data_IF_242586518284
#
_entry.id   IF_242586518284
#
_cell.length_a   1.000
_cell.length_b   1.000
_cell.length_c   1.000
_cell.angle_alpha   90.00
_cell.angle_beta   90.00
_cell.angle_gamma   90.00
#
_symmetry.space_group_name_H-M   'P 1'
#
loop_
_entity.id
_entity.type
_entity.pdbx_description
1 polymer ?
#
# COMPACT_ATOMS: atom_id res chain seq x y z
N UNK A 1 -13.56 4.68 -61.82
CA UNK A 1 -12.48 5.60 -61.17
C UNK A 1 -13.48 5.54 -59.68
N UNK A 2 -12.37 4.98 -58.60
CA UNK A 2 -12.82 5.60 -57.24
C UNK A 2 -11.57 5.77 -56.51
N UNK A 3 -11.45 7.16 -56.38
CA UNK A 3 -10.62 7.69 -55.46
C UNK A 3 -10.39 7.59 -53.97
N UNK A 4 -9.55 6.65 -53.76
CA UNK A 4 -9.17 6.34 -51.89
C UNK A 4 -8.65 7.82 -51.49
N UNK A 5 -9.44 7.80 -50.07
CA UNK A 5 -8.78 9.23 -49.46
C UNK A 5 -8.60 8.28 -48.64
N UNK A 6 -7.04 8.56 -48.61
CA UNK A 6 -6.01 8.18 -47.09
C UNK A 6 -6.56 9.60 -46.45
N UNK A 7 -7.62 9.37 -44.94
CA UNK A 7 -6.89 10.73 -43.98
C UNK A 7 -5.95 9.79 -43.12
N UNK A 8 -4.98 10.50 -42.85
CA UNK A 8 -3.63 10.62 -42.02
C UNK A 8 -4.08 11.32 -40.74
N UNK A 9 -4.61 10.33 -39.63
CA UNK A 9 -4.95 10.68 -38.36
C UNK A 9 -3.37 10.57 -37.92
N UNK A 10 -2.86 11.72 -37.40
CA UNK A 10 -2.10 12.33 -36.73
C UNK A 10 -2.24 12.57 -35.09
N UNK A 11 -1.92 11.12 -34.43
CA UNK A 11 -1.96 11.17 -33.03
C UNK A 11 -1.05 11.90 -32.54
N UNK A 12 -1.09 13.17 -31.81
CA UNK A 12 -0.24 13.90 -31.41
C UNK A 12 -0.53 13.58 -29.90
N UNK A 13 0.82 12.37 -29.86
CA UNK A 13 1.10 12.51 -28.13
C UNK A 13 1.49 13.16 -27.62
N UNK A 14 0.55 13.60 -26.51
CA UNK A 14 0.99 14.52 -25.72
C UNK A 14 1.93 14.20 -25.14
N UNK A 15 3.20 15.28 -24.65
CA UNK A 15 3.70 14.73 -23.63
C UNK A 15 3.86 14.22 -22.23
N UNK A 16 3.63 13.52 -22.13
CA UNK A 16 3.73 12.57 -20.30
C UNK A 16 4.49 13.29 -19.50
N UNK A 17 3.48 14.61 -19.19
CA UNK A 17 4.12 15.27 -18.03
C UNK A 17 4.65 14.55 -17.08
N UNK A 18 5.99 14.57 -17.13
CA UNK A 18 6.70 13.82 -15.64
C UNK A 18 6.17 14.29 -14.59
N UNK A 19 5.28 13.28 -13.94
CA UNK A 19 4.88 13.60 -12.63
C UNK A 19 5.82 13.89 -11.89
N UNK A 20 5.89 15.49 -11.03
CA UNK A 20 6.82 15.89 -10.34
C UNK A 20 6.76 14.77 -9.00
N UNK A 21 8.07 14.11 -8.69
CA UNK A 21 8.42 12.90 -8.46
C UNK A 21 8.34 13.20 -6.61
N UNK A 22 8.42 14.75 -5.78
CA UNK A 22 8.73 15.10 -5.07
C UNK A 22 9.67 14.72 -4.06
N UNK A 23 10.03 16.29 -3.56
CA UNK A 23 11.48 16.11 -2.84
C UNK A 23 11.44 16.03 -1.32
N UNK A 24 12.48 15.60 -0.53
CA UNK A 24 12.78 15.83 0.64
C UNK A 24 14.19 16.44 0.95
N UNK A 25 14.36 16.69 2.11
CA UNK A 25 15.65 16.84 2.82
C UNK A 25 15.55 16.56 4.05
N UNK A 26 16.92 16.46 4.68
CA UNK A 26 16.89 16.31 5.89
C UNK A 26 17.23 14.56 6.71
N UNK A 27 17.15 13.82 8.01
CA UNK A 27 17.28 12.77 8.00
C UNK A 27 17.08 12.26 9.19
N UNK A 28 16.61 11.13 9.59
CA UNK A 28 16.32 9.89 10.65
C UNK A 28 17.98 9.68 11.26
N UNK A 29 17.94 10.10 12.35
CA UNK A 29 18.74 9.27 13.23
C UNK A 29 18.65 8.67 14.30
N UNK A 30 18.86 7.22 14.80
CA UNK A 30 18.50 6.57 16.29
C UNK A 30 19.45 4.97 16.37
N UNK A 31 19.87 4.81 17.42
CA UNK A 31 20.69 3.45 17.69
C UNK A 31 21.58 3.15 16.10
N UNK A 32 22.19 3.86 16.20
CA UNK A 32 23.53 3.48 14.82
C UNK A 32 22.47 3.38 13.76
N UNK A 33 21.27 3.31 13.41
CA UNK A 33 20.63 3.02 12.01
C UNK A 33 20.59 5.03 11.44
N UNK A 34 20.62 4.97 10.18
CA UNK A 34 20.87 6.43 9.73
C UNK A 34 20.02 6.41 8.10
N UNK A 35 19.58 7.63 8.08
CA UNK A 35 19.35 7.84 6.55
C UNK A 35 18.67 9.18 6.63
N UNK A 36 19.32 9.41 4.61
CA UNK A 36 19.15 11.07 4.42
C UNK A 36 17.79 10.73 3.75
N UNK A 37 17.05 11.65 3.60
CA UNK A 37 15.66 11.61 2.77
C UNK A 37 16.63 12.06 1.30
N UNK A 38 16.44 12.04 0.72
CA UNK A 38 16.00 12.92 -0.82
C UNK A 38 14.75 12.75 -1.53
N UNK A 39 13.67 12.19 -1.58
CA UNK A 39 12.43 11.72 -2.42
C UNK A 39 11.60 11.78 -1.62
N UNK A 40 10.20 12.55 -1.58
CA UNK A 40 8.77 12.40 -0.97
C UNK A 40 8.01 11.92 -1.95
N UNK A 41 7.05 10.80 -1.22
CA UNK A 41 5.57 10.58 -1.68
C UNK A 41 4.67 10.49 -1.38
N UNK A 42 3.23 11.54 -1.63
CA UNK A 42 2.39 11.86 -0.44
C UNK A 42 1.27 10.88 -1.21
N UNK A 43 0.65 10.03 0.13
CA UNK A 43 -1.23 9.65 -0.41
C UNK A 43 -1.75 10.19 0.53
N UNK A 44 -3.29 10.81 -0.31
CA UNK A 44 -4.28 11.05 0.99
C UNK A 44 -5.42 9.63 1.09
N UNK A 45 -5.58 9.31 2.18
CA UNK A 45 -6.16 7.85 2.73
C UNK A 45 -7.64 8.30 3.07
N UNK A 46 -8.21 8.01 2.26
CA UNK A 46 -10.02 8.05 2.44
C UNK A 46 -10.92 7.33 3.23
N UNK A 47 -10.15 6.58 4.13
CA UNK A 47 -10.78 5.73 5.14
C UNK A 47 -11.86 4.57 4.96
N UNK A 48 -12.20 4.38 3.06
CA UNK A 48 -13.29 3.83 2.89
C UNK A 48 -13.26 2.23 3.57
N UNK A 49 -12.09 1.71 3.86
CA UNK A 49 -12.19 0.36 4.40
C UNK A 49 -12.83 0.50 5.69
N UNK A 50 -12.33 1.36 6.50
CA UNK A 50 -12.93 1.53 8.11
C UNK A 50 -12.06 1.23 9.10
N UNK A 51 -11.04 0.85 8.76
CA UNK A 51 -9.83 0.06 9.13
C UNK A 51 -8.77 1.10 10.04
N UNK A 52 -8.77 2.48 9.55
CA UNK A 52 -8.04 3.79 10.21
C UNK A 52 -9.36 4.12 11.15
N UNK A 53 -8.83 4.97 12.26
CA UNK A 53 -9.58 6.28 12.90
C UNK A 53 -9.82 7.11 12.52
N UNK A 54 -9.51 7.85 11.19
CA UNK A 54 -10.27 8.62 10.95
C UNK A 54 -9.51 8.94 8.64
N UNK A 55 -9.77 9.88 8.39
CA UNK A 55 -8.72 10.12 6.81
C UNK A 55 -7.81 10.80 6.95
N UNK A 56 -6.55 10.35 6.45
CA UNK A 56 -5.38 10.91 6.65
C UNK A 56 -4.54 11.10 5.58
N UNK A 57 -3.30 11.87 5.68
CA UNK A 57 -2.29 11.75 4.70
C UNK A 57 -0.94 10.93 5.55
N UNK A 58 -0.87 9.99 4.18
CA UNK A 58 0.52 9.18 4.57
C UNK A 58 1.58 10.16 3.49
N UNK A 59 2.60 10.16 4.24
CA UNK A 59 4.33 10.27 3.18
C UNK A 59 5.17 9.62 3.64
N UNK A 60 5.76 9.06 2.76
CA UNK A 60 6.94 8.31 2.62
C UNK A 60 8.11 9.45 2.27
N UNK A 61 9.08 9.49 3.78
CA UNK A 61 10.27 10.14 3.05
C UNK A 61 11.64 8.91 3.14
N UNK A 62 12.03 9.13 1.62
CA UNK A 62 13.18 8.05 1.40
C UNK A 62 14.56 8.34 0.86
N UNK A 63 15.48 7.66 0.70
CA UNK A 63 16.55 7.73 0.14
C UNK A 63 17.00 7.37 -1.40
N UNK A 64 15.89 6.77 -1.87
CA UNK A 64 15.51 6.48 -2.78
C UNK A 64 14.21 6.59 -3.80
N UNK A 65 14.10 6.83 -4.97
CA UNK A 65 13.03 6.98 -5.84
C UNK A 65 11.70 5.77 -5.34
N UNK A 66 10.54 6.06 -5.24
CA UNK A 66 9.93 5.31 -5.24
C UNK A 66 8.53 5.73 -5.39
N UNK A 67 7.73 4.48 -5.89
CA UNK A 67 6.33 4.98 -6.73
C UNK A 67 5.66 5.10 -6.17
N UNK A 68 4.17 5.95 -6.49
CA UNK A 68 2.84 5.63 -5.05
C UNK A 68 2.32 4.92 -4.43
N UNK A 69 2.63 3.69 -5.60
CA UNK A 69 1.98 2.23 -5.37
C UNK A 69 3.13 1.93 -4.08
N UNK A 70 4.04 1.76 -3.85
CA UNK A 70 4.40 1.52 -2.72
C UNK A 70 4.18 2.14 -1.20
N UNK A 71 3.58 2.83 -1.31
CA UNK A 71 2.50 3.13 -0.13
C UNK A 71 0.87 3.47 -0.12
N UNK A 72 0.46 2.50 -0.71
CA UNK A 72 -0.70 1.75 -0.77
C UNK A 72 -1.19 0.72 -0.40
N UNK A 73 -2.52 0.73 0.15
CA UNK A 73 -2.96 -0.45 0.97
C UNK A 73 -3.18 0.18 2.36
N UNK A 74 -4.07 -0.50 3.27
CA UNK A 74 -4.77 -0.42 4.50
C UNK A 74 -3.36 -1.37 5.49
N UNK A 75 -2.90 -1.96 5.12
CA UNK A 75 -1.86 -2.89 5.88
C UNK A 75 -1.06 -3.31 4.76
N UNK A 76 0.53 -3.18 5.85
CA UNK A 76 1.71 -3.05 5.05
C UNK A 76 2.04 -2.75 3.57
N UNK A 77 2.41 -1.43 3.58
CA UNK A 77 2.75 -1.42 2.30
C UNK A 77 3.54 -1.57 1.69
N UNK A 78 3.95 -1.84 0.14
CA UNK A 78 5.18 -2.38 -0.42
C UNK A 78 6.33 -1.91 -0.58
N UNK A 79 6.67 -0.54 0.56
CA UNK A 79 7.54 0.18 0.88
C UNK A 79 7.95 -0.37 2.36
N UNK A 80 7.12 -1.63 2.87
CA UNK A 80 7.78 -1.97 4.02
C UNK A 80 8.61 -2.94 3.42
N UNK A 81 8.04 -4.25 2.71
CA UNK A 81 8.66 -5.12 1.92
C UNK A 81 9.77 -4.84 1.26
N UNK A 82 9.71 -3.63 0.69
CA UNK A 82 11.15 -3.31 0.08
C UNK A 82 12.06 -2.81 0.73
N UNK A 83 11.82 -2.78 2.24
CA UNK A 83 12.78 -2.10 3.05
C UNK A 83 13.12 -3.42 3.62
N UNK A 84 12.25 -4.55 4.13
CA UNK A 84 13.06 -5.76 4.48
C UNK A 84 13.91 -6.33 3.41
N UNK A 85 13.61 -6.01 2.16
CA UNK A 85 14.99 -6.66 1.16
C UNK A 85 15.76 -5.86 0.96
N UNK A 86 15.99 -4.72 1.93
CA UNK A 86 17.15 -3.80 1.89
C UNK A 86 17.23 -2.98 0.33
N UNK A 87 16.13 -2.85 0.22
CA UNK A 87 15.98 -1.87 -1.50
C UNK A 87 15.52 -0.33 -1.43
N UNK A 88 15.11 -0.28 -0.04
CA UNK A 88 14.53 1.28 0.72
C UNK A 88 14.68 1.48 2.06
N UNK A 89 15.24 2.73 2.14
CA UNK A 89 15.60 3.61 3.50
C UNK A 89 14.89 4.60 3.77
N UNK A 90 13.57 4.73 4.78
CA UNK A 90 13.53 5.80 5.17
C UNK A 90 12.38 5.93 5.90
N UNK A 91 11.17 6.89 6.46
CA UNK A 91 10.35 6.89 7.30
C UNK A 91 8.89 7.37 6.11
N UNK A 92 8.04 6.73 7.31
CA UNK A 92 6.51 6.85 6.98
C UNK A 92 5.68 7.22 7.72
N UNK A 93 5.36 8.76 7.41
CA UNK A 93 4.57 9.45 8.08
C UNK A 93 3.41 9.40 7.99
N UNK A 94 2.62 9.62 9.09
CA UNK A 94 0.65 8.96 9.13
C UNK A 94 0.32 10.00 9.93
N UNK A 95 -0.52 10.95 9.46
CA UNK A 95 -1.54 12.32 10.01
C UNK A 95 -2.48 12.25 9.66
N UNK A 96 -3.64 13.13 10.87
CA UNK A 96 -4.85 13.76 10.06
C UNK A 96 -4.45 15.15 9.95
N UNK A 97 -5.11 15.82 8.88
CA UNK A 97 -4.76 16.74 8.60
C UNK A 97 -5.28 17.80 9.13
N UNK A 98 -6.55 17.38 10.03
CA UNK A 98 -6.95 18.22 10.90
C UNK A 98 -6.83 18.08 12.06
N UNK A 99 -5.79 17.34 12.68
CA UNK A 99 -4.73 17.44 14.01
C UNK A 99 -3.35 17.03 13.57
N UNK A 100 -3.07 18.43 13.99
CA UNK A 100 -1.54 18.81 13.61
C UNK A 100 -0.60 18.34 15.00
N UNK A 101 -0.90 17.60 15.45
CA UNK A 101 -0.52 17.69 17.06
C UNK A 101 0.13 16.45 17.67
N UNK A 102 -0.45 15.86 16.54
CA UNK A 102 -0.26 14.00 16.58
C UNK A 102 0.46 13.72 15.28
N UNK A 103 1.63 12.94 15.19
CA UNK A 103 2.39 12.36 14.21
C UNK A 103 2.74 10.74 14.33
N UNK A 104 2.52 9.87 13.70
CA UNK A 104 2.54 8.34 13.89
C UNK A 104 4.10 8.30 12.90
N UNK A 105 4.90 7.86 13.18
CA UNK A 105 6.05 7.80 12.01
C UNK A 105 6.19 6.57 12.19
N UNK A 106 6.78 5.67 11.22
CA UNK A 106 7.34 4.02 11.14
C UNK A 106 8.48 4.13 9.96
N UNK A 107 9.59 3.86 10.92
CA UNK A 107 11.02 3.71 10.26
C UNK A 107 11.01 2.67 9.35
N UNK A 108 11.54 2.37 8.49
CA UNK A 108 12.05 1.59 7.46
C UNK A 108 13.17 1.48 7.32
N UNK A 109 13.80 0.47 7.96
CA UNK A 109 15.18 0.33 8.45
C UNK A 109 15.61 -1.48 7.75
N UNK A 110 15.13 -1.63 7.82
CA UNK A 110 14.90 -3.57 6.67
C UNK A 110 15.15 -4.68 8.23
N UNK A 111 14.86 -4.00 9.26
CA UNK A 111 15.11 -5.28 9.88
C UNK A 111 13.32 -5.87 10.53
N UNK A 112 13.39 -6.94 11.13
CA UNK A 112 12.30 -7.48 10.96
C UNK A 112 11.09 -6.97 11.97
N UNK A 113 11.63 -6.38 12.95
CA UNK A 113 10.80 -6.10 13.79
C UNK A 113 10.30 -3.95 13.26
N UNK A 114 9.24 -3.76 12.87
CA UNK A 114 8.81 -2.40 12.51
C UNK A 114 9.34 -1.16 13.64
N UNK A 115 10.06 0.09 13.61
CA UNK A 115 9.70 0.68 14.68
C UNK A 115 9.18 1.67 14.45
N UNK A 116 8.12 2.15 15.32
CA UNK A 116 7.13 3.15 15.83
C UNK A 116 7.41 4.18 16.30
N UNK A 117 7.72 5.64 15.92
CA UNK A 117 7.23 6.20 16.94
C UNK A 117 6.18 7.41 16.86
N UNK A 118 5.66 7.38 17.48
CA UNK A 118 4.95 8.11 18.26
C UNK A 118 4.94 9.86 18.72
N UNK A 119 5.16 10.97 17.82
CA UNK A 119 5.47 11.97 18.07
C UNK A 119 3.95 12.99 18.25
N UNK A 120 3.72 13.17 19.42
CA UNK A 120 3.24 14.07 20.25
C UNK A 120 3.45 15.62 21.01
N UNK A 121 2.96 16.39 20.41
CA UNK A 121 3.76 17.59 20.73
C UNK A 121 2.19 18.96 21.11
N UNK A 122 1.87 19.04 21.96
CA UNK A 122 0.94 20.50 22.63
C UNK A 122 1.26 21.56 21.29
N UNK A 123 2.66 22.22 21.57
CA UNK A 123 3.28 23.37 20.64
C UNK A 123 3.16 22.94 19.31
N UNK A 124 2.96 21.34 18.62
CA UNK A 124 2.86 21.14 17.28
C UNK A 124 4.14 20.55 16.81
N UNK A 125 3.87 19.14 16.37
CA UNK A 125 5.08 17.95 15.54
C UNK A 125 5.61 19.03 14.77
N UNK A 126 4.85 20.03 13.97
CA UNK A 126 5.76 20.42 12.51
C UNK A 126 5.92 21.82 12.90
N UNK A 127 7.02 21.96 12.10
CA UNK A 127 7.57 23.61 12.31
C UNK A 127 6.82 24.30 11.22
N UNK A 128 6.48 23.74 10.20
CA UNK A 128 5.64 23.80 9.07
C UNK A 128 4.74 22.94 8.22
N UNK A 129 3.47 23.16 8.06
CA UNK A 129 2.90 22.56 7.32
C UNK A 129 1.55 23.07 6.33
N UNK A 130 1.82 22.90 5.28
CA UNK A 130 0.87 23.64 4.37
C UNK A 130 0.49 22.07 3.29
N UNK A 131 -0.77 22.29 3.13
CA UNK A 131 -1.33 21.40 2.35
C UNK A 131 -2.55 22.21 0.97
N UNK A 132 -2.23 22.21 0.01
CA UNK A 132 -2.72 23.30 -0.82
C UNK A 132 -2.76 22.69 -2.18
N UNK A 133 -3.42 23.00 -2.86
CA UNK A 133 -3.41 23.14 -4.80
C UNK A 133 -3.23 21.74 -5.05
N UNK A 134 -3.35 20.72 -4.12
CA UNK A 134 -3.43 18.99 -4.26
C UNK A 134 -1.67 18.82 -4.05
N UNK A 135 -1.20 19.60 -3.16
CA UNK A 135 0.06 19.50 -2.94
C UNK A 135 0.57 19.38 -1.54
N UNK A 136 1.34 18.85 -0.52
CA UNK A 136 1.86 18.85 0.47
C UNK A 136 3.42 19.68 1.13
N UNK A 137 3.27 20.60 1.75
CA UNK A 137 4.87 20.75 2.20
C UNK A 137 4.86 21.14 3.44
N UNK A 138 5.99 19.90 4.12
CA UNK A 138 5.97 19.70 5.59
C UNK A 138 7.55 20.07 5.89
N UNK A 139 7.82 20.60 7.05
CA UNK A 139 8.90 20.63 8.11
C UNK A 139 8.91 19.94 9.23
N UNK A 140 9.26 19.00 9.92
CA UNK A 140 10.45 18.67 11.03
C UNK A 140 11.40 19.08 11.56
N UNK A 141 11.35 19.32 13.17
CA UNK A 141 12.63 19.70 13.45
C UNK A 141 12.35 18.75 15.06
N UNK A 142 13.16 17.28 15.04
CA UNK A 142 13.14 16.63 15.83
C UNK A 142 14.55 16.26 16.02
N UNK A 143 15.19 15.47 17.58
CA UNK A 143 16.56 15.47 17.54
C UNK A 143 16.45 13.80 16.72
N UNK A 144 15.50 13.10 16.61
CA UNK A 144 15.82 12.03 15.62
C UNK A 144 15.62 12.40 14.37
N UNK A 145 14.72 13.03 14.26
CA UNK A 145 14.40 13.55 12.77
C UNK A 145 13.55 14.65 12.52
N UNK A 146 14.70 14.75 11.77
CA UNK A 146 14.49 16.27 10.81
C UNK A 146 14.39 16.55 9.57
N UNK A 147 13.36 16.86 9.08
CA UNK A 147 12.88 16.92 7.61
C UNK A 147 12.28 17.72 6.90
N UNK A 148 12.23 18.22 5.78
CA UNK A 148 11.70 19.01 4.92
C UNK A 148 11.33 18.54 3.75
N UNK A 149 10.00 18.91 3.39
CA UNK A 149 9.78 17.71 1.93
C UNK A 149 8.81 18.52 1.10
N UNK A 150 8.36 18.46 0.00
CA UNK A 150 7.22 19.42 -1.04
C UNK A 150 6.79 17.72 -1.69
N UNK A 151 5.81 17.52 -2.01
CA UNK A 151 5.30 16.03 -2.72
C UNK A 151 3.69 16.40 -3.07
N UNK A 152 3.38 16.18 -4.36
CA UNK A 152 2.24 16.04 -5.40
C UNK A 152 1.42 14.76 -3.78
N UNK A 153 0.23 15.69 -3.79
CA UNK A 153 -0.70 14.61 -2.79
C UNK A 153 -1.75 13.35 -3.93
N UNK A 154 -1.08 12.46 -3.92
CA UNK A 154 -2.12 11.42 -4.77
C UNK A 154 -3.03 10.87 -4.03
N UNK A 155 -4.15 10.71 -4.50
CA UNK A 155 -5.50 9.69 -4.03
C UNK A 155 -5.26 8.59 -4.78
N UNK A 156 -5.56 7.13 -4.24
CA UNK A 156 -6.36 6.13 -4.55
C UNK A 156 -7.94 5.75 -4.31
N UNK A 157 -8.87 6.44 -4.93
CA UNK A 157 -10.30 6.34 -4.35
C UNK A 157 -10.63 4.69 -5.11
N UNK A 158 -11.67 4.68 -4.07
CA UNK A 158 -12.44 3.47 -4.35
C UNK A 158 -13.07 3.71 -6.10
N UNK A 159 -13.03 2.81 -6.80
CA UNK A 159 -13.83 2.41 -8.02
C UNK A 159 -14.55 1.83 -8.05
N UNK A 160 -15.36 0.59 -7.89
CA UNK A 160 -16.10 0.20 -7.19
C UNK A 160 -16.24 -0.79 -5.92
N UNK A 161 -17.30 -0.78 -5.51
CA UNK A 161 -17.87 -1.44 -4.30
C UNK A 161 -18.92 -2.56 -4.60
N UNK A 162 -18.31 -3.91 -4.43
CA UNK A 162 -19.28 -4.87 -3.84
C UNK A 162 -19.54 -5.31 -2.89
N UNK A 163 -21.27 -5.16 -2.58
CA UNK A 163 -21.74 -5.71 -1.16
C UNK A 163 -22.62 -7.06 -1.24
N UNK A 164 -22.90 -7.52 -0.30
CA UNK A 164 -23.47 -8.80 -0.14
C UNK A 164 -23.07 -10.08 -0.91
N UNK A 165 -24.28 -10.69 -1.65
CA UNK A 165 -23.97 -11.46 -2.50
C UNK A 165 -23.31 -11.29 -4.25
N UNK A 166 -23.02 -10.06 -4.41
CA UNK A 166 -22.17 -9.46 -5.31
C UNK A 166 -20.42 -9.46 -4.63
N UNK A 167 -20.92 -9.36 -3.61
CA UNK A 167 -18.94 -9.66 -2.81
C UNK A 167 -18.82 -11.36 -3.06
N UNK A 168 -19.58 -11.81 -2.52
CA UNK A 168 -19.48 -13.32 -2.33
C UNK A 168 -19.50 -14.17 -3.51
N UNK A 169 -20.11 -13.54 -4.52
CA UNK A 169 -20.41 -13.95 -5.87
C UNK A 169 -18.91 -13.50 -6.74
N UNK A 170 -18.07 -12.76 -6.14
CA UNK A 170 -17.07 -11.64 -7.01
C UNK A 170 -15.85 -12.80 -7.40
N UNK A 171 -14.93 -11.94 -8.62
CA UNK A 171 -13.83 -13.29 -8.73
C UNK A 171 -12.57 -13.04 -7.25
N UNK A 172 -12.68 -11.85 -6.15
CA UNK A 172 -11.86 -12.14 -5.34
C UNK A 172 -12.74 -12.72 -4.21
N UNK A 173 -13.74 -13.02 -4.00
CA UNK A 173 -14.31 -14.59 -2.89
C UNK A 173 -13.62 -15.82 -4.21
N UNK A 174 -13.87 -16.44 -5.12
CA UNK A 174 -13.18 -16.73 -5.91
C UNK A 174 -11.66 -17.40 -5.50
N UNK A 175 -10.91 -16.23 -5.75
CA UNK A 175 -9.63 -16.19 -5.13
C UNK A 175 -9.04 -16.96 -3.92
N UNK A 176 -9.78 -16.38 -2.88
CA UNK A 176 -9.57 -16.99 -1.86
C UNK A 176 -10.47 -18.48 -1.38
N UNK A 177 -11.45 -18.86 -1.78
CA UNK A 177 -11.98 -19.88 -1.89
C UNK A 177 -11.06 -21.14 -2.83
N UNK A 178 -10.52 -20.78 -3.84
CA UNK A 178 -8.91 -21.50 -4.39
C UNK A 178 -7.79 -21.62 -3.87
N UNK A 179 -7.36 -20.44 -2.56
CA UNK A 179 -6.97 -20.72 -2.35
C UNK A 179 -6.62 -21.81 -0.80
N UNK A 180 -7.93 -21.74 -0.24
CA UNK A 180 -8.21 -22.88 0.88
C UNK A 180 -8.54 -23.99 -0.09
N UNK A 181 -8.85 -24.11 -1.40
CA UNK A 181 -8.88 -25.85 -2.03
C UNK A 181 -7.36 -26.26 -2.21
N UNK A 182 -6.52 -25.10 -2.79
CA UNK A 182 -5.03 -25.59 -2.95
C UNK A 182 -4.20 -26.41 -1.64
N UNK A 183 -4.90 -25.00 -0.77
CA UNK A 183 -4.20 -25.05 0.31
C UNK A 183 -4.57 -26.64 1.33
N UNK A 184 -5.74 -27.13 0.94
CA UNK A 184 -6.13 -28.16 2.00
C UNK A 184 -5.70 -29.49 0.67
N UNK A 185 -5.56 -29.19 -0.40
CA UNK A 185 -4.55 -30.48 -1.48
C UNK A 185 -3.04 -30.04 -1.28
N UNK A 186 -2.71 -29.41 -0.58
CA UNK A 186 -1.10 -29.11 -0.75
C UNK A 186 -0.42 -28.66 -1.85
N UNK A 187 -0.98 -28.20 -2.62
CA UNK A 187 -0.52 -27.68 -4.26
C UNK A 187 -0.10 -26.56 -3.90
N UNK A 188 1.30 -26.66 -3.57
CA UNK A 188 1.60 -25.26 -3.42
C UNK A 188 2.02 -24.37 -5.10
N UNK A 189 2.25 -25.61 -5.87
CA UNK A 189 2.14 -25.28 -7.49
C UNK A 189 1.08 -24.43 -7.66
N UNK A 190 -0.13 -24.72 -7.61
CA UNK A 190 -1.62 -23.77 -7.62
C UNK A 190 -1.40 -22.70 -7.42
N UNK A 191 -0.78 -22.96 -5.70
CA UNK A 191 -1.54 -21.78 -4.82
C UNK A 191 -0.57 -20.47 -5.40
N UNK A 192 0.76 -20.49 -5.85
CA UNK A 192 1.60 -19.91 -6.53
C UNK A 192 1.00 -18.86 -7.53
N UNK A 193 -0.02 -19.55 -8.48
CA UNK A 193 -0.36 -19.20 -9.70
C UNK A 193 -1.34 -18.04 -9.52
N UNK A 194 -2.27 -18.26 -8.14
CA UNK A 194 -3.27 -16.74 -7.72
C UNK A 194 -2.32 -15.89 -6.23
N UNK A 195 -1.03 -15.81 -6.28
CA UNK A 195 -0.19 -15.35 -5.00
C UNK A 195 -0.02 -14.14 -6.01
N UNK A 196 0.63 -12.78 -5.50
CA UNK A 196 1.08 -11.90 -5.15
C UNK A 196 3.00 -12.42 -5.24
N UNK A 197 3.61 -12.27 -6.63
CA UNK A 197 5.47 -12.75 -6.21
C UNK A 197 6.36 -11.99 -4.98
N UNK A 198 5.21 -11.74 -4.45
CA UNK A 198 5.71 -10.78 -2.72
C UNK A 198 4.82 -11.86 -2.00
N UNK A 199 4.00 -12.22 -1.75
CA UNK A 199 3.16 -13.16 -0.96
C UNK A 199 4.07 -14.43 -1.01
N UNK A 200 4.21 -14.78 -2.05
CA UNK A 200 4.71 -16.38 -2.45
C UNK A 200 5.87 -16.24 -1.89
N UNK A 201 7.14 -15.23 -2.15
CA UNK A 201 8.30 -14.98 -1.77
C UNK A 201 8.39 -15.65 0.07
N UNK A 202 7.51 -15.27 0.82
CA UNK A 202 7.07 -15.69 2.56
C UNK A 202 6.74 -17.02 2.77
N UNK A 203 5.85 -17.24 1.70
CA UNK A 203 4.98 -18.66 1.40
C UNK A 203 6.16 -19.90 1.73
N UNK A 204 7.26 -19.68 0.39
CA UNK A 204 8.35 -20.35 -0.21
C UNK A 204 9.61 -20.26 1.01
N UNK A 205 9.57 -19.77 1.90
CA UNK A 205 10.43 -19.47 3.06
C UNK A 205 9.60 -20.38 4.41
N UNK A 206 8.38 -20.95 4.05
CA UNK A 206 8.15 -21.83 5.46
C UNK A 206 8.57 -22.93 5.09
N UNK A 207 8.89 -23.46 6.58
CA UNK A 207 9.29 -25.16 7.01
C UNK A 207 8.67 -26.14 6.93
N UNK A 208 8.28 -27.12 6.25
CA UNK A 208 7.74 -28.05 5.59
C UNK A 208 6.51 -28.31 6.39
N UNK A 209 7.02 -28.18 8.20
CA UNK A 209 6.00 -28.33 8.80
C UNK A 209 4.93 -26.92 9.15
N UNK A 210 5.28 -26.19 8.81
CA UNK A 210 4.67 -24.68 9.01
C UNK A 210 3.16 -24.86 7.54
N UNK A 211 4.05 -25.70 6.33
CA UNK A 211 2.76 -26.00 5.37
C UNK A 211 2.30 -26.43 5.41
N UNK A 212 3.05 -27.64 6.19
CA UNK A 212 1.16 -28.85 6.87
C UNK A 212 0.52 -28.15 7.69
N UNK A 213 0.53 -27.36 8.89
CA UNK A 213 -0.02 -26.83 9.80
C UNK A 213 -0.81 -25.98 9.21
N UNK A 214 -0.16 -25.02 7.91
CA UNK A 214 -1.11 -24.09 7.49
C UNK A 214 -2.72 -24.63 6.58
N UNK A 215 -2.65 -26.30 6.23
CA UNK A 215 -3.40 -26.86 5.42
C UNK A 215 -4.71 -27.19 6.36
N UNK A 216 -4.92 -27.01 7.91
CA UNK A 216 -5.66 -27.10 8.86
C UNK A 216 -6.26 -25.24 8.58
N UNK A 217 -5.82 -24.08 8.43
CA UNK A 217 -6.39 -23.47 7.87
C UNK A 217 -7.11 -23.32 6.44
N UNK A 218 -7.50 -24.10 5.86
CA UNK A 218 -8.42 -24.29 4.61
C UNK A 218 -9.73 -24.30 4.89
N UNK A 219 -10.32 -25.01 5.92
CA UNK A 219 -11.57 -24.92 6.35
C UNK A 219 -12.05 -23.54 7.07
N UNK A 220 -11.35 -22.92 7.80
CA UNK A 220 -11.60 -20.83 8.11
C UNK A 220 -11.19 -20.21 6.80
N UNK A 221 -10.07 -20.00 5.88
CA UNK A 221 -10.37 -19.19 4.73
C UNK A 221 -12.07 -19.74 3.83
N UNK A 222 -11.93 -20.87 3.65
CA UNK A 222 -13.60 -21.11 2.93
C UNK A 222 -15.00 -20.35 3.69
N UNK A 223 -14.60 -20.64 4.95
CA UNK A 223 -15.78 -20.09 6.02
C UNK A 223 -16.02 -18.27 5.50
N UNK A 224 -14.49 -17.80 5.92
CA UNK A 224 -14.16 -16.52 5.53
C UNK A 224 -14.55 -16.01 3.83
N UNK A 225 -14.13 -16.44 2.87
CA UNK A 225 -14.81 -16.48 1.80
C UNK A 225 -16.02 -16.55 1.64
N UNK A 226 -17.04 -17.40 2.69
CA UNK A 226 -18.80 -17.04 2.16
C UNK A 226 -18.86 -15.99 3.28
N UNK A 227 -17.80 -15.32 3.88
CA UNK A 227 -18.34 -14.31 5.16
C UNK A 227 -18.53 -12.85 4.68
N UNK A 228 -17.57 -12.53 3.20
CA UNK A 228 -17.16 -11.47 2.78
C UNK A 228 -18.58 -10.89 2.69
N UNK A 229 -18.70 -9.65 2.91
CA UNK A 229 -20.07 -8.41 2.41
C UNK A 229 -19.54 -7.49 2.07
N UNK A 230 -19.12 -7.04 1.80
CA UNK A 230 -18.30 -6.21 1.04
C UNK A 230 -16.80 -6.38 0.35
N UNK A 231 -16.53 -5.92 -0.22
CA UNK A 231 -15.16 -5.80 -1.48
C UNK A 231 -14.96 -4.42 -1.95
N UNK A 232 -13.74 -3.46 -1.55
CA UNK A 232 -13.72 -2.11 -2.18
C UNK A 232 -12.57 -2.38 -2.98
N UNK A 233 -12.39 -1.94 -4.51
CA UNK A 233 -12.07 -2.32 -5.41
C UNK A 233 -11.26 -0.62 -5.78
N UNK A 234 -9.75 -0.68 -6.10
CA UNK A 234 -9.21 0.70 -6.13
C UNK A 234 -7.71 0.15 -7.45
N UNK A 235 -7.79 0.92 -7.96
CA UNK A 235 -6.81 0.74 -9.32
C UNK A 235 -6.31 -0.12 -9.03
N UNK A 236 -5.54 -0.77 -8.23
CA UNK A 236 -4.64 -1.89 -8.84
C UNK A 236 -4.35 -2.70 -7.41
N UNK A 237 -4.84 -2.11 -6.49
CA UNK A 237 -5.40 -2.84 -5.28
C UNK A 237 -6.81 -3.05 -5.43
N UNK A 238 -7.71 -4.27 -4.22
CA UNK A 238 -8.79 -4.25 -3.90
C UNK A 238 -8.82 -5.11 -2.14
N UNK A 239 -10.06 -5.07 -1.67
CA UNK A 239 -10.01 -5.09 0.43
C UNK A 239 -11.27 -6.23 -0.06
N UNK A 240 -11.20 -7.50 0.68
CA UNK A 240 -12.50 -7.95 1.08
C UNK A 240 -12.55 -7.97 2.43
N UNK A 241 -14.12 -8.06 2.85
CA UNK A 241 -14.16 -7.42 4.11
C UNK A 241 -14.98 -8.11 5.00
N UNK A 242 -15.34 -8.34 6.27
CA UNK A 242 -16.52 -8.70 7.05
C UNK A 242 -16.86 -8.26 7.75
N UNK A 243 -17.36 -6.87 7.91
CA UNK A 243 -17.15 -6.00 8.95
C UNK A 243 -16.16 -5.30 8.93
N UNK A 244 -15.40 -5.22 9.96
CA UNK A 244 -14.27 -4.14 9.96
C UNK A 244 -12.93 -5.52 9.69
N UNK A 245 -13.03 -6.74 9.99
CA UNK A 245 -12.28 -8.02 9.50
C UNK A 245 -11.90 -7.97 8.15
N UNK A 246 -10.26 -7.78 8.09
CA UNK A 246 -10.13 -8.34 6.25
C UNK A 246 -10.19 -9.36 6.37
N UNK A 247 -10.86 -10.18 5.23
CA UNK A 247 -10.80 -11.27 4.79
C UNK A 247 -10.20 -11.75 3.75
N UNK A 248 -9.30 -10.77 2.84
CA UNK A 248 -8.48 -10.97 1.97
C UNK A 248 -7.39 -9.72 1.26
N UNK A 249 -6.55 -9.38 0.86
CA UNK A 249 -6.19 -8.68 0.57
C UNK A 249 -5.71 -8.58 -1.29
N UNK A 250 -5.69 -7.85 -2.17
CA UNK A 250 -5.61 -8.39 -3.55
C UNK A 250 -4.63 -7.31 -3.87
N UNK A 251 -3.85 -7.60 -5.17
CA UNK A 251 -3.15 -6.80 -6.28
C UNK A 251 -3.22 -6.99 -7.24
N UNK A 252 -3.21 -6.40 -8.62
CA UNK A 252 -3.22 -6.25 -10.09
C UNK A 252 -1.55 -6.46 -10.46
N UNK A 253 -1.25 -7.82 -10.74
CA UNK A 253 -0.40 -7.89 -11.29
C UNK A 253 0.18 -8.56 -12.81
N UNK A 254 0.49 -7.65 -13.96
CA UNK A 254 0.71 -8.05 -15.02
C UNK A 254 -1.07 -8.16 -15.17
N UNK A 255 -1.84 -7.29 -15.06
CA UNK A 255 -3.33 -7.17 -15.77
C UNK A 255 -4.40 -7.99 -15.17
N UNK A 256 -3.76 -9.18 -13.96
CA UNK A 256 -4.14 -10.02 -13.15
C UNK A 256 -4.38 -9.91 -12.23
N UNK A 257 -5.91 -10.06 -11.06
CA UNK A 257 -5.95 -9.94 -9.60
C UNK A 257 -5.47 -11.52 -9.23
N UNK A 258 -4.61 -10.96 -8.12
CA UNK A 258 -3.89 -12.04 -7.09
C UNK A 258 -3.91 -11.47 -6.06
N UNK A 259 -3.88 -12.58 -4.91
CA UNK A 259 -3.87 -12.20 -3.31
C UNK A 259 -2.61 -11.95 -2.63
N UNK A 260 -2.56 -10.95 -2.12
CA UNK A 260 -1.52 -10.01 -1.41
C UNK A 260 -1.24 -10.31 -0.31
#
# INVERSE_FOLDING_TARGET
MIRWLAALLVLIAAPAAALDSGTASGRYTRDGFSVAFAHAVALSCDNAEGLLDASGIRVLLSDVEVPVDAILGPVEPLAQTMAHGGKLRGVILEFDPADRTVLHAQVLDGGEAVTSLNLADTEGVWKALTIANGRIRGALAGEELTAEFDAPIATDPVVEELKGTAATASPFAKLIQTQAAELQAGDFAAMKAILTDRRWAVIDKLPPEARTAARAQAAELRANAAAIDRILIRRTTATALHGKDIMGLFRREGGTWKLD
#
